data_IF_637648631078
#
_entry.id   IF_637648631078
#
_cell.length_a   1.000
_cell.length_b   1.000
_cell.length_c   1.000
_cell.angle_alpha   90.00
_cell.angle_beta   90.00
_cell.angle_gamma   90.00
#
_symmetry.space_group_name_H-M   'P 1'
#
loop_
_entity.id
_entity.type
_entity.pdbx_description
1 polymer ?
#
# COMPACT_ATOMS: atom_id res chain seq x y z
N UNK A 1 -7.27 -1.93 10.88
CA UNK A 1 -7.20 -3.45 11.11
C UNK A 1 -8.00 -3.89 12.11
N UNK A 2 -8.76 -5.05 12.29
CA UNK A 2 -8.88 -5.70 13.22
C UNK A 2 -8.52 -5.96 14.54
N UNK A 3 -9.40 -5.35 15.36
CA UNK A 3 -9.13 -5.28 16.91
C UNK A 3 -9.87 -6.31 18.01
N UNK A 4 -10.62 -6.82 17.34
CA UNK A 4 -11.90 -7.39 17.89
C UNK A 4 -11.19 -8.65 18.69
N UNK A 5 -9.94 -8.84 18.61
CA UNK A 5 -9.56 -10.08 18.78
C UNK A 5 -8.58 -9.56 20.41
N UNK A 6 -8.57 -10.13 21.41
CA UNK A 6 -7.55 -9.49 22.52
C UNK A 6 -6.24 -9.11 22.58
N UNK A 7 -5.68 -10.07 21.40
CA UNK A 7 -4.53 -10.21 21.63
C UNK A 7 -4.09 -9.08 20.40
N UNK A 8 -5.20 -8.68 19.99
CA UNK A 8 -5.06 -7.38 18.32
C UNK A 8 -5.47 -6.04 19.33
N UNK A 9 -5.66 -6.02 20.27
CA UNK A 9 -5.94 -4.69 21.07
C UNK A 9 -4.72 -3.74 21.33
N UNK A 10 -3.54 -4.02 20.95
CA UNK A 10 -2.18 -3.15 20.96
C UNK A 10 -1.77 -2.89 19.75
N UNK A 11 -2.28 -3.33 18.68
CA UNK A 11 -2.07 -3.12 17.11
C UNK A 11 -2.29 -2.23 16.68
N UNK A 12 -1.83 -0.79 16.07
CA UNK A 12 -2.24 0.26 15.87
C UNK A 12 -0.96 0.57 14.68
N UNK A 13 -0.95 2.06 13.69
CA UNK A 13 -0.12 2.06 12.82
C UNK A 13 1.03 2.57 13.32
N UNK A 14 1.11 2.83 14.53
CA UNK A 14 2.60 3.11 14.90
C UNK A 14 3.76 1.68 15.07
N UNK A 15 3.21 0.07 14.81
CA UNK A 15 4.01 -0.91 14.91
C UNK A 15 4.60 -0.31 13.19
N UNK A 16 3.75 -0.12 12.59
CA UNK A 16 4.67 0.13 10.71
C UNK A 16 5.49 0.83 11.02
N UNK A 17 5.17 2.11 11.95
CA UNK A 17 6.46 3.22 11.98
C UNK A 17 7.71 2.61 12.68
N UNK A 18 7.20 2.12 13.87
CA UNK A 18 8.81 1.28 14.95
C UNK A 18 9.11 0.58 14.17
N UNK A 19 8.36 -0.69 13.20
CA UNK A 19 9.46 -1.75 12.87
C UNK A 19 10.14 -0.95 11.37
N UNK A 20 9.63 0.03 10.74
CA UNK A 20 10.68 1.04 9.61
C UNK A 20 11.70 1.62 10.75
N UNK A 21 11.46 2.43 11.37
CA UNK A 21 12.53 3.22 11.78
C UNK A 21 13.56 2.22 12.32
N UNK A 22 13.06 0.94 13.02
CA UNK A 22 14.09 0.26 13.12
C UNK A 22 15.25 -0.41 11.36
N UNK A 23 14.57 0.04 10.90
CA UNK A 23 15.38 -0.43 9.48
C UNK A 23 14.49 -1.81 8.55
N UNK A 24 13.41 -2.69 9.49
CA UNK A 24 13.07 -3.42 8.76
C UNK A 24 12.06 -2.83 7.32
N UNK A 25 12.22 -3.92 6.29
CA UNK A 25 11.06 -3.61 5.32
C UNK A 25 9.91 -4.16 5.41
N UNK A 26 8.93 -3.09 5.68
CA UNK A 26 7.57 -3.11 6.24
C UNK A 26 6.67 -3.53 4.81
N UNK A 27 5.79 -4.52 4.48
CA UNK A 27 4.82 -4.24 3.61
C UNK A 27 3.16 -4.00 4.90
N UNK A 28 2.48 -3.68 4.11
CA UNK A 28 1.22 -3.37 4.31
C UNK A 28 0.17 -3.56 3.47
N UNK A 29 -0.45 -4.18 4.63
CA UNK A 29 -2.05 -5.24 4.04
C UNK A 29 -3.13 -5.03 4.42
N UNK A 30 -4.29 -5.48 3.71
CA UNK A 30 -5.43 -5.07 4.17
C UNK A 30 -6.01 -6.44 5.09
N UNK A 31 -5.45 -7.69 4.54
CA UNK A 31 -5.83 -9.00 5.46
C UNK A 31 -7.28 -9.23 4.55
N UNK A 32 -7.57 -8.91 2.77
CA UNK A 32 -8.88 -9.18 2.97
C UNK A 32 -9.48 -10.18 3.08
N UNK A 33 -10.95 -10.33 3.70
CA UNK A 33 -12.16 -9.19 3.56
C UNK A 33 -11.97 -8.44 5.06
N UNK A 34 -10.95 -8.69 5.99
CA UNK A 34 -10.70 -7.86 7.30
C UNK A 34 -11.21 -6.22 6.78
N UNK A 35 -9.95 -5.87 5.77
CA UNK A 35 -10.33 -4.50 5.52
C UNK A 35 -10.69 -4.57 3.95
N UNK A 36 -11.26 -4.03 3.53
CA UNK A 36 -11.80 -4.54 1.99
C UNK A 36 -10.42 -3.70 1.29
N UNK A 37 -9.52 -4.59 -0.10
CA UNK A 37 -8.96 -4.47 -0.66
C UNK A 37 -8.68 -2.89 -1.38
N UNK A 38 -10.21 -2.37 -1.45
CA UNK A 38 -9.72 -1.37 -1.94
C UNK A 38 -9.02 0.01 -1.55
N UNK A 39 -9.21 -0.81 0.01
CA UNK A 39 -8.91 0.61 1.27
C UNK A 39 -7.44 0.63 1.66
N UNK A 40 -6.66 -0.10 0.30
CA UNK A 40 -5.43 -0.24 0.61
C UNK A 40 -4.46 1.16 0.59
N UNK A 41 -4.78 1.90 0.39
CA UNK A 41 -4.35 3.06 -0.13
C UNK A 41 -4.83 3.82 1.27
N UNK A 42 -5.60 3.89 1.81
CA UNK A 42 -6.07 3.81 3.27
C UNK A 42 -4.82 3.50 4.08
N UNK A 43 -4.88 2.47 4.05
CA UNK A 43 -4.36 1.89 5.34
C UNK A 43 -3.00 3.27 5.25
N UNK A 44 -1.85 3.21 4.34
CA UNK A 44 -0.91 3.61 4.14
C UNK A 44 -1.35 5.08 4.78
N UNK A 45 -2.00 6.07 4.52
CA UNK A 45 -2.58 7.35 4.66
C UNK A 45 -2.12 7.01 6.48
N UNK A 46 -3.34 6.00 6.70
CA UNK A 46 -3.40 5.85 8.05
C UNK A 46 -1.79 5.74 8.97
N UNK A 47 -0.51 5.04 8.34
CA UNK A 47 0.47 4.78 8.82
C UNK A 47 1.41 5.87 8.87
N UNK A 48 1.18 7.02 7.92
CA UNK A 48 1.59 8.17 7.90
C UNK A 48 1.22 9.01 8.69
N UNK A 49 0.19 8.95 8.99
CA UNK A 49 -0.75 10.09 10.13
C UNK A 49 -0.06 9.42 11.30
N UNK A 50 -0.07 8.44 11.81
CA UNK A 50 0.72 7.86 12.46
C UNK A 50 2.16 7.85 12.74
N UNK A 51 2.49 8.61 12.26
CA UNK A 51 4.60 9.00 12.19
C UNK A 51 5.15 8.26 10.99
N UNK A 52 4.71 6.67 10.08
CA UNK A 52 5.54 6.37 9.60
C UNK A 52 5.83 7.51 8.09
N UNK A 53 7.05 7.61 7.80
CA UNK A 53 8.10 8.01 6.29
C UNK A 53 6.95 7.63 5.21
N UNK A 54 6.59 8.72 4.89
CA UNK A 54 5.81 9.26 3.45
C UNK A 54 6.42 8.16 2.46
N UNK A 55 7.47 8.62 2.12
CA UNK A 55 8.15 7.06 0.74
C UNK A 55 8.51 6.01 1.81
N UNK A 56 8.26 5.67 2.40
CA UNK A 56 8.52 4.25 3.11
C UNK A 56 6.87 3.60 3.16
N UNK A 57 6.04 4.53 3.30
CA UNK A 57 4.69 4.06 3.34
C UNK A 57 4.19 3.92 1.99
N UNK A 58 4.74 4.54 0.91
CA UNK A 58 3.91 3.76 -0.17
C UNK A 58 4.77 3.02 -1.26
N UNK A 59 6.25 3.26 -0.68
CA UNK A 59 6.99 1.52 -0.95
C UNK A 59 6.13 0.23 -0.78
N UNK A 60 5.90 0.48 0.99
CA UNK A 60 5.36 -0.75 1.55
C UNK A 60 3.64 -1.26 1.23
N UNK A 61 3.43 -0.07 0.15
CA UNK A 61 1.95 -1.14 -0.56
C UNK A 61 2.46 -1.22 -2.13
N UNK A 62 4.06 -0.84 -2.79
CA UNK A 62 3.96 -1.08 -3.97
C UNK A 62 5.79 -1.64 -4.34
N UNK A 63 6.70 -1.31 -4.02
CA UNK A 63 7.70 -1.68 -4.01
C UNK A 63 8.23 -2.68 -2.86
N UNK A 64 8.29 -2.69 -2.04
CA UNK A 64 8.67 -3.18 -0.79
C UNK A 64 7.94 -4.83 -0.47
N UNK A 65 6.49 -3.95 -0.57
CA UNK A 65 5.68 -5.39 -0.81
C UNK A 65 5.66 -6.71 -1.65
N UNK A 66 5.99 -6.30 -3.10
CA UNK A 66 5.94 -6.97 -4.41
C UNK A 66 7.80 -7.62 -3.87
N UNK A 67 8.90 -6.92 -3.17
CA UNK A 67 10.19 -7.52 -2.69
C UNK A 67 9.89 -8.53 -1.83
N UNK A 68 9.44 -8.53 -0.78
CA UNK A 68 8.55 -9.36 0.22
C UNK A 68 8.19 -10.44 -0.25
N UNK A 69 6.80 -10.36 -1.44
CA UNK A 69 6.63 -11.62 -1.95
C UNK A 69 7.30 -12.04 -3.04
N UNK A 70 8.85 -11.84 -3.51
CA UNK A 70 9.71 -12.19 -4.17
C UNK A 70 8.88 -12.28 -5.99
N UNK A 71 8.01 -11.07 -6.44
CA UNK A 71 7.70 -10.83 -7.39
C UNK A 71 8.41 -9.51 -7.98
N UNK A 72 9.32 -8.68 -7.47
CA UNK A 72 9.34 -7.61 -7.61
C UNK A 72 10.34 -7.33 -9.00
N UNK A 73 10.78 -8.42 -9.34
CA UNK A 73 11.11 -8.57 -11.32
C UNK A 73 9.83 -8.42 -12.27
N UNK A 74 8.51 -8.36 -11.75
CA UNK A 74 7.89 -8.35 -12.70
C UNK A 74 6.77 -7.38 -12.20
N UNK A 75 6.67 -6.52 -10.94
CA UNK A 75 5.99 -5.71 -10.53
C UNK A 75 6.75 -4.83 -9.02
N UNK A 76 5.46 -3.78 -8.78
CA UNK A 76 5.89 -3.11 -7.74
C UNK A 76 6.95 -1.58 -8.10
N UNK A 77 7.10 -1.68 -9.47
CA UNK A 77 8.03 -0.27 -9.40
C UNK A 77 7.41 0.25 -11.30
N UNK A 78 7.71 0.77 -11.97
CA UNK A 78 7.68 1.68 -12.94
C UNK A 78 8.86 1.53 -13.69
N UNK A 79 8.76 0.40 -14.43
CA UNK A 79 10.26 0.15 -15.01
C UNK A 79 9.99 -0.78 -16.66
N UNK A 80 10.84 -0.46 -17.30
CA UNK A 80 10.82 -0.96 -18.63
C UNK A 80 11.21 -3.14 -18.65
N UNK A 81 10.35 -3.65 -19.24
CA UNK A 81 10.08 -5.15 -18.78
C UNK A 81 9.55 -5.32 -17.62
N UNK A 82 8.54 -4.78 -16.85
CA UNK A 82 7.28 -5.03 -16.00
C UNK A 82 6.28 -4.83 -16.24
N UNK A 83 5.29 -5.91 -15.90
CA UNK A 83 4.30 -5.97 -16.01
C UNK A 83 3.30 -4.55 -15.76
N UNK A 84 2.61 -3.87 -16.51
CA UNK A 84 2.26 -2.56 -17.15
C UNK A 84 0.74 -3.26 -16.13
N UNK A 85 1.24 -3.19 -14.72
CA UNK A 85 -0.26 -2.96 -13.60
C UNK A 85 -0.37 -1.91 -12.46
N UNK A 86 -0.49 -0.78 -13.01
CA UNK A 86 -0.32 0.88 -13.03
C UNK A 86 -2.11 1.44 -12.34
N UNK A 87 -1.54 1.91 -10.83
CA UNK A 87 -2.96 2.71 -10.65
C UNK A 87 -2.40 4.21 -10.62
N UNK A 88 -3.47 5.03 -11.54
CA UNK A 88 -3.34 6.33 -11.51
C UNK A 88 -4.00 7.01 -10.26
N UNK A 89 -3.71 8.20 -9.73
CA UNK A 89 -3.61 8.98 -8.72
C UNK A 89 -3.87 10.30 -9.00
N UNK A 90 -4.88 11.11 -8.27
CA UNK A 90 -5.13 13.00 -8.40
C UNK A 90 -3.76 13.13 -7.74
N UNK A 91 -3.44 12.53 -6.57
CA UNK A 91 -2.12 13.23 -5.81
C UNK A 91 -1.26 12.09 -5.20
N UNK A 92 -0.35 11.82 -4.39
CA UNK A 92 -0.48 10.74 -4.19
C UNK A 92 -0.64 9.72 -3.30
N UNK A 93 -0.56 8.27 -3.34
CA UNK A 93 -1.79 8.08 -2.59
C UNK A 93 -1.78 7.71 -1.07
N UNK A 94 -0.26 7.93 -0.29
CA UNK A 94 -0.67 8.34 0.74
C UNK A 94 -1.19 9.51 1.55
N UNK A 95 -1.58 10.03 0.60
CA UNK A 95 -2.71 11.58 0.97
C UNK A 95 -4.27 11.08 1.35
N UNK A 96 -5.09 11.66 2.29
CA UNK A 96 -5.99 11.20 2.11
C UNK A 96 -7.01 11.70 1.29
N UNK A 97 -7.20 12.93 0.44
CA UNK A 97 -7.64 13.45 -0.34
C UNK A 97 -7.03 13.07 -1.88
N UNK A 98 -6.33 12.12 -2.05
CA UNK A 98 -5.67 11.37 -2.94
C UNK A 98 -6.76 10.18 -3.51
N UNK A 99 -7.21 10.31 -4.99
CA UNK A 99 -8.32 9.57 -5.36
C UNK A 99 -7.61 8.38 -7.06
N UNK A 100 -7.73 7.35 -6.47
CA UNK A 100 -7.43 6.51 -7.95
C UNK A 100 -8.46 6.76 -8.84
N UNK A 101 -8.04 7.36 -9.80
CA UNK A 101 -8.95 7.35 -11.33
C UNK A 101 -8.35 6.68 -12.26
N UNK A 102 -7.97 5.83 -12.41
CA UNK A 102 -7.29 4.90 -13.91
C UNK A 102 -6.60 4.06 -13.40
N UNK A 103 -7.17 2.65 -13.98
CA UNK A 103 -6.43 1.22 -13.37
C UNK A 103 -6.05 0.62 -14.17
N UNK A 104 -4.61 0.41 -14.83
CA UNK A 104 -4.45 -0.75 -15.74
C UNK A 104 -3.83 -1.90 -14.92
N UNK A 105 -4.54 -2.86 -15.57
CA UNK A 105 -3.66 -3.83 -15.25
C UNK A 105 -3.52 -5.11 -16.59
N UNK A 106 -2.16 -5.17 -17.11
CA UNK A 106 -1.11 -6.01 -18.06
C UNK A 106 -1.13 -5.15 -19.50
N UNK A 107 -1.35 -3.43 -18.74
CA UNK A 107 -1.82 -2.74 -20.01
C UNK A 107 -2.78 -2.00 -20.51
N UNK A 108 -3.94 -2.88 -19.78
CA UNK A 108 -5.30 -2.54 -20.18
C UNK A 108 -6.17 -1.84 -19.15
N UNK A 109 -6.79 -0.75 -19.52
CA UNK A 109 -7.28 0.37 -18.44
C UNK A 109 -8.67 -0.79 -18.07
N UNK A 110 -8.66 -1.06 -16.75
CA UNK A 110 -10.38 -1.88 -16.46
C UNK A 110 -10.82 -1.03 -15.71
N UNK A 111 -10.53 0.11 -15.53
CA UNK A 111 -11.69 1.35 -15.03
C UNK A 111 -12.72 2.34 -15.65
N UNK A 112 -13.89 2.19 -15.71
CA UNK A 112 -14.05 3.09 -16.33
C UNK A 112 -14.14 4.81 -15.82
N UNK A 113 -13.50 5.57 -16.78
CA UNK A 113 -13.14 6.54 -16.63
C UNK A 113 -14.75 7.42 -16.64
N UNK A 114 -15.01 8.06 -15.41
CA UNK A 114 -16.11 9.14 -15.31
C UNK A 114 -15.95 10.54 -15.44
#
# INVERSE_FOLDING_TARGET
>A
SDRSKPELKNLTFDTYKNLSDRGIDVAIITDHPEITIENLSLCAVMAVKNGMDEEKALKAITSTAAKNCWIDDRVGTLEVGKDADIAVFTDLPTRFESECVMTFIDGKCVTDIK
#
